data_IF_342471047109
#
_entry.id   IF_342471047109
#
_cell.length_a   1.000
_cell.length_b   1.000
_cell.length_c   1.000
_cell.angle_alpha   90.00
_cell.angle_beta   90.00
_cell.angle_gamma   90.00
#
_symmetry.space_group_name_H-M   'P 1'
#
loop_
_entity.id
_entity.type
_entity.pdbx_description
1 polymer ?
#
# COMPACT_ATOMS: atom_id res chain seq x y z
N UNK A 1 -16.77 21.43 4.04
CA UNK A 1 -16.11 20.52 5.82
C UNK A 1 -17.08 20.51 6.69
N UNK A 2 -17.58 21.50 7.16
CA UNK A 2 -18.51 21.44 8.42
C UNK A 2 -20.14 20.55 7.84
N UNK A 3 -20.27 20.06 6.78
CA UNK A 3 -21.62 19.22 7.08
C UNK A 3 -20.87 17.84 7.11
N UNK A 4 -19.86 16.96 6.86
CA UNK A 4 -19.67 15.61 7.18
C UNK A 4 -18.89 16.10 8.45
N UNK A 5 -18.52 16.79 9.25
CA UNK A 5 -17.99 16.80 10.23
C UNK A 5 -19.18 16.71 11.30
N UNK A 6 -20.00 17.36 10.75
CA UNK A 6 -21.39 17.17 11.43
C UNK A 6 -22.00 16.19 11.44
N UNK A 7 -21.96 14.91 10.55
CA UNK A 7 -22.51 13.87 10.50
C UNK A 7 -21.21 12.72 11.28
N UNK A 8 -21.67 11.78 12.24
CA UNK A 8 -21.04 11.08 13.26
C UNK A 8 -20.82 9.93 12.30
N UNK A 9 -19.27 9.60 11.65
CA UNK A 9 -19.13 8.53 11.45
C UNK A 9 -17.55 7.80 12.22
N UNK A 10 -17.64 7.16 13.44
CA UNK A 10 -16.89 6.73 13.92
C UNK A 10 -15.81 5.46 13.58
N UNK A 11 -16.27 4.71 12.61
CA UNK A 11 -15.65 3.65 11.65
C UNK A 11 -16.35 3.18 10.71
N UNK A 12 -15.53 2.89 9.72
CA UNK A 12 -16.37 1.97 8.54
C UNK A 12 -17.28 1.06 8.36
N UNK A 13 -17.03 0.39 9.40
CA UNK A 13 -18.02 -0.96 10.02
C UNK A 13 -19.58 -0.79 9.29
N UNK A 14 -20.07 0.44 9.52
CA UNK A 14 -21.77 0.71 9.00
C UNK A 14 -20.98 1.50 7.76
N UNK A 15 -21.75 1.21 6.69
CA UNK A 15 -22.20 2.33 6.05
C UNK A 15 -22.11 3.19 5.48
N UNK A 16 -21.13 4.27 5.15
CA UNK A 16 -21.57 5.67 4.96
C UNK A 16 -21.84 5.82 3.59
N UNK A 17 -22.94 6.41 2.63
CA UNK A 17 -22.97 7.17 1.40
C UNK A 17 -21.27 7.99 0.83
N UNK A 18 -20.86 8.83 1.64
CA UNK A 18 -19.30 8.91 1.66
C UNK A 18 -18.28 8.20 1.07
N UNK A 19 -18.29 7.26 1.88
CA UNK A 19 -17.30 6.29 0.99
C UNK A 19 -17.37 5.33 0.05
N UNK A 20 -18.82 5.28 -0.07
CA UNK A 20 -19.83 4.30 -1.16
C UNK A 20 -19.29 5.00 -2.56
N UNK A 21 -19.82 6.53 -2.35
CA UNK A 21 -19.69 6.97 -3.82
C UNK A 21 -18.13 7.37 -3.84
N UNK A 22 -17.24 7.87 -2.92
CA UNK A 22 -16.04 8.06 -3.06
C UNK A 22 -15.51 6.58 -3.62
N UNK A 23 -15.32 5.36 -3.33
CA UNK A 23 -15.11 3.88 -3.90
C UNK A 23 -15.42 3.98 -5.10
N UNK A 24 -16.84 4.01 -5.73
CA UNK A 24 -17.24 3.95 -6.84
C UNK A 24 -16.57 5.17 -7.76
N UNK A 25 -16.85 6.38 -7.73
CA UNK A 25 -15.48 7.62 -8.50
C UNK A 25 -14.48 6.81 -8.68
N UNK A 26 -13.48 6.18 -7.55
CA UNK A 26 -12.03 6.07 -7.75
C UNK A 26 -12.25 4.81 -8.93
N UNK A 27 -12.78 3.53 -8.18
CA UNK A 27 -12.72 2.52 -9.09
C UNK A 27 -13.46 2.74 -10.59
N UNK A 28 -14.15 4.13 -10.70
CA UNK A 28 -14.34 4.51 -12.29
C UNK A 28 -12.91 5.19 -12.96
N UNK A 29 -11.80 5.27 -12.35
CA UNK A 29 -10.81 5.84 -12.75
C UNK A 29 -9.53 4.86 -13.28
N UNK A 30 -10.24 3.73 -13.10
CA UNK A 30 -8.99 2.28 -12.60
C UNK A 30 -9.40 1.38 -13.92
N UNK A 31 -8.53 0.60 -14.30
CA UNK A 31 -8.81 -0.10 -15.30
C UNK A 31 -10.18 -1.26 -14.59
N UNK A 32 -11.05 -1.87 -15.97
CA UNK A 32 -11.85 -2.65 -15.64
C UNK A 32 -11.74 -4.08 -14.20
N UNK A 33 -10.65 -4.68 -14.41
CA UNK A 33 -9.90 -5.33 -13.43
C UNK A 33 -9.85 -5.02 -12.72
N UNK A 34 -9.77 -4.10 -11.49
CA UNK A 34 -9.53 -3.50 -10.49
C UNK A 34 -10.70 -2.84 -9.86
N UNK A 35 -11.70 -3.92 -9.11
CA UNK A 35 -13.07 -3.87 -8.96
C UNK A 35 -13.40 -3.04 -7.37
N UNK A 36 -12.67 -3.34 -6.53
CA UNK A 36 -12.38 -3.17 -5.07
C UNK A 36 -11.45 -2.54 -4.85
N UNK A 37 -12.01 -1.37 -3.58
CA UNK A 37 -11.20 -0.69 -2.85
C UNK A 37 -11.17 -0.95 -1.54
N UNK A 38 -10.18 -0.87 -0.18
CA UNK A 38 -9.75 -0.90 1.21
C UNK A 38 -9.54 0.04 1.11
N UNK A 39 -9.82 1.13 2.03
CA UNK A 39 -9.65 2.41 2.58
C UNK A 39 -8.99 2.17 3.95
N UNK A 40 -7.55 2.70 4.06
CA UNK A 40 -6.56 3.14 5.14
C UNK A 40 -6.10 4.63 5.83
N UNK A 41 -6.11 4.86 6.87
CA UNK A 41 -5.21 5.73 7.06
C UNK A 41 -4.30 6.29 6.64
N UNK A 42 -3.21 5.58 6.12
CA UNK A 42 -1.93 5.77 5.89
C UNK A 42 -1.43 4.66 4.42
N UNK A 43 -0.41 5.25 3.97
CA UNK A 43 0.02 4.26 2.65
C UNK A 43 0.83 3.67 3.05
N UNK A 44 1.30 3.16 5.13
CA UNK A 44 1.95 1.98 5.31
C UNK A 44 1.12 0.94 5.72
N UNK A 45 -0.28 1.74 5.96
CA UNK A 45 -1.37 0.45 6.45
C UNK A 45 -1.70 -0.52 5.36
N UNK A 46 -1.98 0.63 4.19
CA UNK A 46 -2.65 0.15 2.31
C UNK A 46 -1.25 -0.79 2.15
N UNK A 47 -0.14 -0.66 2.23
CA UNK A 47 1.09 -1.70 1.93
C UNK A 47 1.14 -2.68 2.92
N UNK A 48 0.90 -3.05 3.79
CA UNK A 48 0.38 -3.69 5.54
C UNK A 48 -0.37 -4.62 4.57
N UNK A 49 -1.75 -4.29 4.21
CA UNK A 49 -2.82 -5.23 3.58
C UNK A 49 -2.18 -5.33 2.33
N UNK A 50 -1.79 -5.01 1.14
CA UNK A 50 -1.30 -5.21 0.29
C UNK A 50 -0.39 -6.96 0.63
N UNK A 51 0.25 -6.62 1.35
CA UNK A 51 1.38 -7.60 1.29
C UNK A 51 0.78 -9.03 2.37
N UNK A 52 -0.09 -8.70 2.69
CA UNK A 52 -0.72 -9.65 4.05
C UNK A 52 -1.83 -10.42 2.50
N UNK A 53 -2.65 -9.78 1.72
CA UNK A 53 -3.21 -10.38 0.62
C UNK A 53 -2.55 -10.90 -0.33
N UNK A 54 -0.87 -10.73 -1.02
CA UNK A 54 0.14 -11.20 -1.55
C UNK A 54 0.09 -12.60 -0.82
N UNK A 55 0.17 -12.83 0.58
CA UNK A 55 0.66 -14.12 1.25
C UNK A 55 -0.68 -14.74 1.01
N UNK A 56 -1.90 -14.10 1.71
CA UNK A 56 -2.94 -15.22 1.51
C UNK A 56 -3.37 -15.67 -0.06
N UNK A 57 -3.21 -15.16 -0.92
CA UNK A 57 -3.25 -15.71 -2.02
C UNK A 57 -2.51 -16.81 -2.45
N UNK A 58 -0.96 -16.14 -2.34
CA UNK A 58 0.00 -16.82 -3.08
C UNK A 58 0.79 -18.14 -1.57
N UNK A 59 0.33 -18.11 -0.53
CA UNK A 59 1.12 -18.69 0.36
C UNK A 59 2.43 -18.35 0.59
N UNK A 60 3.47 -17.58 -0.25
CA UNK A 60 4.72 -17.06 -0.10
C UNK A 60 5.31 -15.63 0.65
N UNK A 61 6.15 -15.96 1.37
CA UNK A 61 6.66 -14.64 2.01
C UNK A 61 7.72 -13.75 1.02
N UNK A 62 7.88 -14.25 0.15
CA UNK A 62 9.40 -13.94 -0.57
C UNK A 62 8.79 -12.28 -1.08
N UNK A 63 9.46 -11.27 -1.26
CA UNK A 63 9.03 -10.12 -1.39
C UNK A 63 10.50 -9.34 -2.11
N UNK A 64 10.39 -9.22 -3.54
CA UNK A 64 11.21 -8.00 -4.89
C UNK A 64 10.66 -6.78 -4.45
N UNK A 65 12.03 -5.99 -3.79
CA UNK A 65 11.55 -4.36 -3.90
C UNK A 65 12.86 -4.04 -4.96
N UNK A 66 12.95 -2.06 -5.36
CA UNK A 66 13.48 -1.72 -5.90
C UNK A 66 15.11 -1.21 -4.41
N UNK A 67 16.35 -0.88 -5.21
CA UNK A 67 16.59 -0.38 -3.86
C UNK A 67 16.82 1.35 -4.21
N UNK A 68 15.91 1.73 -4.58
CA UNK A 68 15.55 3.10 -3.92
C UNK A 68 14.25 3.42 -4.07
N UNK A 69 13.73 2.85 -2.83
CA UNK A 69 12.61 3.10 -2.10
C UNK A 69 11.93 3.65 -1.42
N UNK A 70 10.97 4.08 -0.65
CA UNK A 70 9.88 4.30 0.70
C UNK A 70 8.55 3.76 0.36
N UNK A 71 8.54 2.58 1.44
CA UNK A 71 7.08 1.88 0.60
C UNK A 71 6.23 2.35 2.37
N UNK A 72 6.84 3.03 3.38
CA UNK A 72 6.25 3.21 4.98
C UNK A 72 7.16 3.51 6.13
N UNK A 73 6.58 2.95 7.36
CA UNK A 73 7.33 2.86 8.03
C UNK A 73 6.71 2.35 9.15
N UNK A 74 5.70 0.97 9.05
CA UNK A 74 5.25 0.30 9.75
C UNK A 74 6.86 -1.07 10.01
N UNK A 75 6.39 -1.86 10.81
CA UNK A 75 7.48 -2.73 10.98
C UNK A 75 7.55 -3.81 9.60
N UNK A 76 6.57 -4.05 8.91
CA UNK A 76 6.79 -5.07 7.65
C UNK A 76 6.88 -4.53 6.56
N UNK A 77 6.56 -2.53 6.46
CA UNK A 77 6.70 -2.31 4.96
C UNK A 77 8.17 -1.86 4.92
N UNK A 78 8.57 -1.22 5.91
CA UNK A 78 10.01 -0.57 6.51
C UNK A 78 10.82 -1.88 5.75
N UNK A 79 10.53 -3.25 5.63
CA UNK A 79 11.37 -3.90 5.15
C UNK A 79 11.85 -4.26 3.60
N UNK A 80 10.82 -3.39 3.11
CA UNK A 80 10.65 -2.81 1.87
C UNK A 80 12.14 -1.51 1.36
N UNK A 81 12.36 -0.70 2.31
CA UNK A 81 12.61 1.23 2.45
C UNK A 81 14.38 0.62 2.15
N UNK A 82 14.84 1.36 1.38
CA UNK A 82 16.45 1.60 1.29
C UNK A 82 16.64 3.27 2.05
N UNK A 83 15.88 3.84 2.46
CA UNK A 83 15.64 5.08 2.78
C UNK A 83 15.69 5.44 4.46
N UNK A 84 14.91 4.56 4.56
CA UNK A 84 14.69 4.39 6.04
C UNK A 84 14.98 2.66 6.49
N UNK A 85 16.33 1.92 6.49
CA UNK A 85 16.56 0.45 6.99
C UNK A 85 15.63 0.20 8.13
N UNK A 86 14.94 -0.97 7.64
CA UNK A 86 14.83 -1.24 9.22
C UNK A 86 16.11 -1.73 10.80
N UNK A 87 14.95 -1.00 11.52
CA UNK A 87 15.96 -1.46 12.68
C UNK A 87 16.28 -2.66 12.73
N UNK A 88 17.65 -3.65 12.97
CA UNK A 88 17.74 -5.04 13.28
C UNK A 88 18.36 -6.20 11.75
N UNK A 89 18.01 -5.07 10.64
CA UNK A 89 18.23 -5.58 9.73
C UNK A 89 17.34 -5.92 8.66
N UNK A 90 17.43 -6.26 7.62
CA UNK A 90 16.49 -7.04 6.48
C UNK A 90 15.53 -8.48 6.76
N UNK A 91 14.74 -8.62 7.03
CA UNK A 91 14.26 -9.82 7.04
C UNK A 91 14.71 -10.48 4.93
N UNK A 92 15.00 -12.10 5.88
CA UNK A 92 16.08 -12.95 5.12
C UNK A 92 14.67 -13.47 3.42
N UNK A 93 13.55 -13.27 3.88
CA UNK A 93 12.24 -13.39 2.76
C UNK A 93 12.28 -11.78 1.68
N UNK A 94 13.24 -11.00 2.46
CA UNK A 94 13.22 -9.60 1.29
C UNK A 94 14.58 -9.77 0.14
N UNK A 95 14.48 -9.14 -1.03
CA UNK A 95 15.35 -8.95 -1.84
C UNK A 95 15.17 -7.82 -2.60
N UNK A 96 16.42 -7.10 -2.73
CA UNK A 96 16.49 -5.85 -3.30
C UNK A 96 17.20 -5.72 -4.89
N UNK A 97 16.67 -5.30 -5.58
CA UNK A 97 16.92 -5.26 -6.96
C UNK A 97 17.74 -3.89 -7.51
N UNK A 98 18.37 -3.69 -8.41
CA UNK A 98 18.88 -2.44 -8.85
C UNK A 98 17.38 -1.86 -9.55
N UNK A 99 17.18 -0.51 -8.63
CA UNK A 99 16.36 0.41 -9.30
C UNK A 99 16.48 0.65 -11.00
N UNK A 100 15.37 0.66 -11.87
CA UNK A 100 15.73 1.55 -13.22
C UNK A 100 16.48 2.63 -13.48
N UNK A 101 17.16 2.72 -14.09
CA UNK A 101 18.39 4.05 -14.39
C UNK A 101 18.08 4.20 -15.60
N UNK A 102 17.91 4.31 -16.68
CA UNK A 102 17.84 5.50 -17.39
C UNK A 102 18.28 6.35 -17.89
N UNK A 103 18.84 6.98 -16.84
CA UNK A 103 19.78 8.14 -17.35
C UNK A 103 21.23 7.62 -17.11
N UNK A 104 21.60 6.78 -16.50
CA UNK A 104 22.57 5.69 -16.63
C UNK A 104 23.32 4.98 -17.54
N UNK A 105 21.87 3.94 -18.01
CA UNK A 105 21.65 2.70 -18.53
C UNK A 105 20.34 3.16 -19.55
N UNK A 106 20.54 4.16 -20.82
CA UNK A 106 19.53 4.19 -21.65
C UNK A 106 19.31 2.57 -22.57
N UNK A 107 18.06 2.56 -22.83
CA UNK A 107 17.35 1.40 -23.51
C UNK A 107 18.42 0.67 -24.60
#
# INVERSE_FOLDING_TARGET
LSGQAATLNTHTRYLSEIILDYAEKLLGTLPPHLGHAMFTCTGSEANDIALRMAQAVSGQMGIIATDATYHGNTAAVSQLSTRMPPVGGRAHHVRLVPAPDSYRHPD
#
